data_IF_153768653460
#
_entry.id   IF_153768653460
#
_cell.length_a   1.000
_cell.length_b   1.000
_cell.length_c   1.000
_cell.angle_alpha   90.00
_cell.angle_beta   90.00
_cell.angle_gamma   90.00
#
_symmetry.space_group_name_H-M   'P 1'
#
loop_
_entity.id
_entity.type
_entity.pdbx_description
1 polymer ?
#
# COMPACT_ATOMS: atom_id res chain seq x y z
N UNK A 1 -12.84 -32.76 -0.58
CA UNK A 1 -13.19 -34.17 -0.96
C UNK A 1 -13.97 -34.90 0.12
N UNK A 2 -14.03 -34.48 1.06
CA UNK A 2 -15.18 -34.70 1.99
C UNK A 2 -16.91 -34.89 1.49
N UNK A 3 -16.86 -33.51 1.43
CA UNK A 3 -18.28 -32.68 0.83
C UNK A 3 -18.55 -33.16 -0.10
N UNK A 4 -17.69 -33.49 -0.97
CA UNK A 4 -18.09 -33.87 -2.62
C UNK A 4 -18.89 -35.46 -2.83
N UNK A 5 -17.61 -35.86 -2.29
CA UNK A 5 -18.07 -37.71 -1.69
C UNK A 5 -19.66 -37.49 -1.02
N UNK A 6 -19.58 -36.64 -0.26
CA UNK A 6 -20.89 -36.36 0.69
C UNK A 6 -22.00 -36.09 -0.20
N UNK A 7 -21.84 -34.95 -1.10
CA UNK A 7 -22.95 -34.77 -2.04
C UNK A 7 -23.41 -35.68 -2.71
N UNK A 8 -22.59 -36.32 -3.53
CA UNK A 8 -22.96 -37.82 -4.40
C UNK A 8 -23.50 -38.85 -3.89
N UNK A 9 -23.48 -38.82 -2.43
CA UNK A 9 -24.38 -39.49 -1.49
C UNK A 9 -25.54 -39.38 -1.46
N UNK A 10 -25.73 -38.12 -1.17
CA UNK A 10 -27.07 -37.60 -1.12
C UNK A 10 -27.71 -37.29 -2.15
N UNK A 11 -27.19 -37.11 -3.51
CA UNK A 11 -28.09 -36.88 -4.31
C UNK A 11 -28.23 -38.34 -4.91
N UNK A 12 -27.68 -39.20 -4.70
CA UNK A 12 -28.47 -41.07 -5.08
C UNK A 12 -29.23 -41.41 -4.48
N UNK A 13 -29.10 -40.82 -2.85
CA UNK A 13 -30.70 -41.40 -1.46
C UNK A 13 -31.82 -40.12 -1.81
N UNK A 14 -31.29 -39.25 -2.58
CA UNK A 14 -32.65 -38.66 -3.44
C UNK A 14 -33.31 -39.16 -4.35
N UNK A 15 -32.69 -39.45 -5.28
CA UNK A 15 -33.00 -40.41 -6.20
C UNK A 15 -33.62 -41.95 -6.12
N UNK A 16 -33.08 -42.29 -5.19
CA UNK A 16 -33.97 -43.62 -4.67
C UNK A 16 -34.91 -43.48 -3.69
N UNK A 17 -35.20 -42.60 -2.86
CA UNK A 17 -36.17 -41.98 -1.96
C UNK A 17 -37.41 -41.78 -2.62
N UNK A 18 -37.45 -40.81 -3.58
CA UNK A 18 -38.35 -40.30 -4.88
C UNK A 18 -38.48 -41.40 -5.55
N UNK A 19 -38.18 -42.41 -6.41
CA UNK A 19 -38.05 -43.42 -6.98
C UNK A 19 -39.37 -44.34 -5.65
N UNK A 20 -38.85 -44.36 -4.96
CA UNK A 20 -39.95 -45.38 -3.72
C UNK A 20 -41.25 -44.27 -3.29
N UNK A 21 -41.41 -42.92 -3.53
CA UNK A 21 -42.34 -41.94 -3.39
C UNK A 21 -43.40 -42.54 -4.48
N UNK A 22 -42.70 -42.27 -6.22
CA UNK A 22 -43.35 -42.62 -6.69
C UNK A 22 -44.19 -44.32 -7.34
N UNK A 23 -43.16 -45.31 -6.48
CA UNK A 23 -43.73 -46.71 -6.73
C UNK A 23 -44.67 -47.06 -5.79
N UNK A 24 -44.52 -46.39 -4.16
CA UNK A 24 -45.84 -46.77 -3.60
C UNK A 24 -47.27 -45.92 -3.75
N UNK A 25 -47.13 -44.71 -4.29
CA UNK A 25 -48.02 -43.50 -4.58
C UNK A 25 -48.92 -44.45 -5.91
N UNK A 26 -47.73 -45.33 -6.64
CA UNK A 26 -48.23 -46.07 -8.09
C UNK A 26 -49.27 -47.18 -7.42
N UNK A 27 -48.76 -48.37 -6.62
CA UNK A 27 -49.01 -49.11 -5.62
C UNK A 27 -50.79 -48.98 -4.83
N UNK A 28 -50.48 -47.71 -4.25
CA UNK A 28 -51.91 -47.61 -3.16
C UNK A 28 -52.85 -47.15 -4.49
N UNK A 29 -52.15 -46.41 -5.63
CA UNK A 29 -53.72 -46.13 -6.29
C UNK A 29 -53.64 -47.47 -7.05
N UNK A 30 -53.47 -48.38 -7.74
CA UNK A 30 -53.62 -49.70 -8.30
C UNK A 30 -54.48 -50.51 -7.18
N UNK A 31 -54.07 -50.65 -5.69
CA UNK A 31 -54.68 -51.36 -4.88
C UNK A 31 -55.95 -50.60 -4.30
N UNK A 32 -56.29 -49.37 -4.51
CA UNK A 32 -57.56 -48.81 -4.08
C UNK A 32 -58.79 -48.06 -5.24
N UNK A 33 -57.85 -48.13 -6.46
CA UNK A 33 -58.46 -47.51 -7.51
C UNK A 33 -58.85 -48.41 -8.95
N UNK A 34 -58.14 -49.75 -9.16
CA UNK A 34 -58.08 -50.16 -10.13
C UNK A 34 -58.18 -52.16 -9.46
N UNK A 35 -59.20 -52.12 -8.39
CA UNK A 35 -59.03 -53.50 -8.05
C UNK A 35 -60.84 -53.22 -7.93
N UNK A 36 -61.18 -54.82 -8.11
CA UNK A 36 -62.83 -54.50 -7.93
C UNK A 36 -63.18 -55.19 -6.04
N UNK A 37 -62.36 -55.31 -5.27
CA UNK A 37 -62.19 -55.88 -3.82
C UNK A 37 -60.95 -54.98 -2.99
N UNK A 38 -60.96 -54.39 -2.12
CA UNK A 38 -59.71 -53.50 -1.78
C UNK A 38 -58.96 -54.60 -0.55
N UNK A 39 -57.97 -54.66 -0.94
CA UNK A 39 -57.51 -55.35 0.07
C UNK A 39 -56.66 -54.33 1.26
N UNK A 40 -57.49 -54.27 2.35
CA UNK A 40 -56.75 -52.82 3.09
C UNK A 40 -55.02 -53.09 3.85
N UNK A 41 -55.14 -54.43 4.06
CA UNK A 41 -53.46 -54.93 4.79
C UNK A 41 -52.81 -54.55 3.99
N UNK A 42 -52.85 -55.16 2.46
CA UNK A 42 -51.72 -54.65 1.53
C UNK A 42 -51.88 -53.29 1.19
N UNK A 43 -52.78 -52.37 1.42
CA UNK A 43 -52.83 -50.60 0.96
C UNK A 43 -52.28 -50.46 2.21
N UNK A 44 -52.69 -50.44 3.14
CA UNK A 44 -51.57 -50.21 4.92
C UNK A 44 -50.23 -50.34 4.54
N UNK A 45 -49.47 -51.20 4.03
CA UNK A 45 -48.36 -51.75 3.51
C UNK A 45 -47.64 -50.58 2.97
N UNK A 46 -48.52 -50.86 1.84
CA UNK A 46 -48.23 -49.59 0.59
C UNK A 46 -48.05 -48.11 1.15
N UNK A 47 -48.82 -47.47 2.13
CA UNK A 47 -49.06 -46.64 2.82
C UNK A 47 -47.90 -46.18 3.94
N UNK A 48 -47.18 -47.33 4.73
CA UNK A 48 -46.39 -47.10 5.37
C UNK A 48 -45.04 -46.97 4.69
N UNK A 49 -44.96 -47.69 4.07
CA UNK A 49 -43.61 -47.29 2.77
C UNK A 49 -43.42 -46.16 2.09
N UNK A 50 -44.76 -45.67 1.57
CA UNK A 50 -44.68 -44.58 1.03
C UNK A 50 -44.71 -43.21 2.38
N UNK A 51 -44.85 -42.99 3.32
CA UNK A 51 -44.64 -42.64 4.24
C UNK A 51 -43.43 -42.23 4.54
N UNK A 52 -42.52 -43.74 4.79
CA UNK A 52 -41.09 -43.62 5.22
C UNK A 52 -40.53 -43.08 3.83
N UNK A 53 -41.08 -43.30 3.03
CA UNK A 53 -40.01 -42.61 1.43
C UNK A 53 -40.08 -41.35 1.22
N UNK A 54 -41.16 -40.47 1.72
CA UNK A 54 -41.54 -39.11 2.14
C UNK A 54 -40.82 -38.57 3.35
N UNK A 55 -40.27 -39.71 4.04
CA UNK A 55 -39.96 -39.33 5.09
C UNK A 55 -38.41 -38.68 4.64
N UNK A 56 -38.15 -39.96 4.56
CA UNK A 56 -36.39 -39.66 4.15
C UNK A 56 -36.36 -39.07 3.06
N UNK A 57 -36.82 -38.45 2.10
CA UNK A 57 -36.82 -37.57 0.75
C UNK A 57 -36.96 -36.00 1.86
N UNK A 58 -37.68 -35.74 2.77
CA UNK A 58 -37.16 -34.47 3.61
C UNK A 58 -35.89 -34.40 4.35
N UNK A 59 -35.69 -36.05 4.77
CA UNK A 59 -34.57 -36.09 5.87
C UNK A 59 -33.36 -35.76 5.04
N UNK A 60 -33.33 -36.05 3.99
CA UNK A 60 -32.05 -36.10 2.28
C UNK A 60 -32.09 -34.46 2.18
N UNK A 61 -33.41 -33.91 1.96
CA UNK A 61 -33.55 -32.56 1.17
C UNK A 61 -32.54 -31.92 2.24
N UNK A 62 -33.21 -31.92 4.38
CA UNK A 62 -32.31 -31.19 4.92
C UNK A 62 -31.01 -31.25 5.14
N UNK A 63 -30.53 -32.38 5.07
CA UNK A 63 -29.02 -32.72 5.16
C UNK A 63 -28.24 -31.90 3.63
N UNK A 64 -28.78 -31.84 2.80
CA UNK A 64 -28.39 -31.69 1.27
C UNK A 64 -28.22 -29.65 1.60
N UNK A 65 -29.02 -29.12 2.41
CA UNK A 65 -29.32 -27.94 2.99
C UNK A 65 -28.42 -27.39 3.79
N UNK A 66 -27.85 -28.80 5.02
CA UNK A 66 -26.75 -28.29 5.70
C UNK A 66 -25.45 -28.04 5.27
N UNK A 67 -25.19 -29.23 4.07
CA UNK A 67 -23.99 -29.21 3.23
C UNK A 67 -23.62 -27.98 2.42
N UNK A 68 -24.25 -27.45 1.72
CA UNK A 68 -24.67 -26.40 0.82
C UNK A 68 -24.19 -25.23 1.50
N UNK A 69 -24.76 -24.96 3.07
CA UNK A 69 -24.86 -23.84 4.46
C UNK A 69 -23.04 -23.88 4.63
N UNK A 70 -22.97 -25.36 4.74
CA UNK A 70 -21.15 -25.75 5.11
C UNK A 70 -20.50 -24.69 4.21
N UNK A 71 -20.72 -25.45 2.38
CA UNK A 71 -19.77 -24.74 1.19
C UNK A 71 -19.97 -23.27 0.92
N UNK A 72 -20.81 -22.81 1.49
CA UNK A 72 -21.14 -21.28 1.59
C UNK A 72 -20.42 -20.58 2.59
N UNK A 73 -20.13 -21.14 3.78
CA UNK A 73 -19.48 -20.81 4.96
C UNK A 73 -18.26 -20.83 5.01
N UNK A 74 -17.27 -21.59 3.77
CA UNK A 74 -15.99 -21.47 3.28
C UNK A 74 -15.55 -20.62 2.55
N UNK A 75 -17.00 -20.20 1.22
CA UNK A 75 -16.40 -19.34 0.54
C UNK A 75 -16.41 -17.99 1.11
N UNK A 76 -17.32 -17.78 1.82
CA UNK A 76 -17.37 -16.34 2.74
C UNK A 76 -16.33 -16.43 3.72
N UNK A 77 -15.72 -17.11 3.94
CA UNK A 77 -14.48 -17.05 4.90
C UNK A 77 -12.88 -16.78 4.28
N UNK A 78 -13.33 -17.16 2.68
CA UNK A 78 -12.03 -17.13 1.97
C UNK A 78 -12.24 -15.44 1.24
N UNK A 79 -13.61 -15.27 0.87
CA UNK A 79 -13.65 -13.88 0.70
C UNK A 79 -13.38 -12.43 1.81
N UNK A 80 -13.59 -13.08 2.84
CA UNK A 80 -13.24 -12.47 4.07
C UNK A 80 -11.72 -12.69 4.48
N UNK A 81 -10.94 -13.56 4.30
CA UNK A 81 -9.44 -13.82 4.34
C UNK A 81 -8.95 -12.41 3.15
N UNK A 82 -9.57 -12.49 1.76
CA UNK A 82 -8.79 -11.48 0.83
C UNK A 82 -8.90 -10.26 1.22
N UNK A 83 -10.16 -9.89 1.64
CA UNK A 83 -10.51 -8.17 1.97
C UNK A 83 -9.51 -8.24 3.46
N UNK A 84 -9.69 -8.40 4.20
CA UNK A 84 -8.53 -8.99 4.77
C UNK A 84 -6.78 -8.48 4.42
N UNK A 85 -6.52 -9.14 3.56
CA UNK A 85 -5.04 -9.13 3.32
C UNK A 85 -5.07 -8.13 2.37
N UNK A 86 -5.78 -7.94 1.46
CA UNK A 86 -5.79 -6.66 1.18
C UNK A 86 -5.14 -5.26 1.76
N UNK A 87 -6.71 -4.91 2.52
CA UNK A 87 -7.03 -4.21 4.03
C UNK A 87 -5.11 -4.01 4.47
N UNK A 88 -4.74 -5.29 4.94
CA UNK A 88 -3.15 -5.04 5.76
C UNK A 88 -2.60 -4.39 4.88
N UNK A 89 -2.31 -4.84 3.60
CA UNK A 89 -1.51 -4.80 2.48
C UNK A 89 -1.47 -3.36 2.19
N UNK A 90 -2.57 -2.53 2.26
CA UNK A 90 -2.80 -1.02 2.23
C UNK A 90 -2.53 -0.75 3.63
N UNK A 91 -3.15 -0.95 4.29
CA UNK A 91 -2.30 -0.25 6.10
C UNK A 91 -0.86 -0.68 5.88
N UNK A 92 0.36 -1.70 5.19
CA UNK A 92 1.81 -1.56 5.16
C UNK A 92 2.37 -0.81 4.15
N UNK A 93 1.80 -0.58 3.11
CA UNK A 93 2.32 0.35 2.06
C UNK A 93 2.02 2.07 2.78
N UNK A 94 0.94 2.46 3.84
CA UNK A 94 0.59 3.59 4.05
C UNK A 94 1.97 3.92 5.33
N UNK A 95 2.00 2.40 6.33
CA UNK A 95 3.54 2.37 7.11
C UNK A 95 4.29 2.74 6.63
N UNK A 96 5.16 2.22 5.31
CA UNK A 96 6.46 2.45 4.79
C UNK A 96 6.04 3.95 4.18
N UNK A 97 5.27 4.58 4.12
CA UNK A 97 5.20 6.23 3.67
C UNK A 97 5.53 7.03 4.76
N UNK A 98 4.53 6.04 5.70
CA UNK A 98 4.69 7.47 6.82
C UNK A 98 6.44 6.99 7.51
N UNK A 99 7.01 6.08 7.77
CA UNK A 99 8.35 5.45 7.53
C UNK A 99 9.43 6.29 6.79
N UNK A 100 9.62 6.73 5.81
CA UNK A 100 9.77 7.28 4.56
C UNK A 100 9.94 8.59 5.03
N UNK A 101 8.48 9.37 5.20
CA UNK A 101 8.39 10.71 6.08
C UNK A 101 9.35 11.02 7.20
N UNK A 102 9.30 10.00 8.04
CA UNK A 102 9.86 9.95 9.33
C UNK A 102 11.69 10.17 8.76
N UNK A 103 12.23 9.32 8.01
CA UNK A 103 13.53 9.89 7.49
C UNK A 103 13.68 10.89 6.89
N UNK A 104 13.00 11.34 6.35
CA UNK A 104 13.22 12.55 5.70
C UNK A 104 12.97 13.42 6.94
N UNK A 105 12.28 13.69 7.58
CA UNK A 105 11.87 14.71 9.01
C UNK A 105 13.64 14.41 9.35
N UNK A 106 14.16 13.10 9.89
CA UNK A 106 15.52 13.33 10.63
C UNK A 106 16.20 13.76 9.73
N UNK A 107 16.59 13.58 8.63
CA UNK A 107 17.56 14.17 7.44
C UNK A 107 18.02 15.38 7.82
N UNK A 108 16.69 15.88 7.48
CA UNK A 108 16.09 17.67 7.38
C UNK A 108 17.16 18.34 8.70
N UNK A 109 16.55 17.73 10.47
CA UNK A 109 16.50 18.22 11.70
C UNK A 109 18.41 17.92 11.44
N UNK A 110 18.53 16.43 10.97
CA UNK A 110 20.45 16.30 10.95
C UNK A 110 21.40 17.73 10.48
N UNK A 111 20.69 17.95 9.61
CA UNK A 111 21.09 18.92 8.59
C UNK A 111 20.99 20.49 9.27
N UNK A 112 20.02 20.54 10.02
CA UNK A 112 19.92 21.99 10.23
C UNK A 112 20.63 22.26 12.12
N UNK A 113 21.02 20.98 12.25
CA UNK A 113 21.97 20.70 13.86
C UNK A 113 23.21 20.83 13.13
N UNK A 114 23.50 20.40 12.32
CA UNK A 114 25.06 21.01 11.37
C UNK A 114 25.18 22.47 11.00
N UNK A 115 23.81 23.10 10.50
CA UNK A 115 24.21 24.39 10.07
C UNK A 115 24.12 25.24 11.24
N UNK A 116 23.38 24.97 12.30
CA UNK A 116 23.65 25.51 13.64
C UNK A 116 24.71 25.50 14.48
N UNK A 117 25.66 24.17 14.16
CA UNK A 117 26.92 23.78 14.84
C UNK A 117 28.30 25.08 14.01
N UNK A 118 27.78 24.65 12.59
CA UNK A 118 28.78 25.39 11.68
C UNK A 118 28.73 26.99 12.22
N UNK A 119 27.72 27.42 12.47
CA UNK A 119 27.30 29.09 12.68
C UNK A 119 28.12 29.95 13.34
N UNK A 120 28.73 29.61 14.76
CA UNK A 120 29.98 30.27 15.73
C UNK A 120 31.19 30.29 14.62
N UNK A 121 31.61 28.88 13.90
CA UNK A 121 32.75 29.30 13.04
C UNK A 121 32.37 30.22 11.84
N UNK A 122 31.53 30.42 11.42
CA UNK A 122 31.45 31.35 10.14
C UNK A 122 31.43 32.64 10.47
N UNK A 123 30.65 33.26 11.48
CA UNK A 123 30.50 34.55 12.55
C UNK A 123 32.15 34.63 12.84
N UNK A 124 32.34 33.86 13.16
CA UNK A 124 34.09 34.20 13.65
C UNK A 124 35.17 34.15 12.26
N UNK A 125 34.58 33.59 11.61
CA UNK A 125 35.42 34.21 9.92
C UNK A 125 35.26 35.28 9.92
N UNK A 126 33.67 35.45 9.51
CA UNK A 126 33.18 36.58 9.20
C UNK A 126 33.38 38.17 9.47
N UNK A 127 33.68 38.07 11.28
CA UNK A 127 34.27 39.20 12.23
C UNK A 127 35.67 39.05 11.85
N UNK A 128 36.80 38.00 11.54
CA UNK A 128 38.18 38.36 11.48
C UNK A 128 38.50 38.54 9.92
N UNK A 129 37.09 38.24 9.03
CA UNK A 129 37.43 38.93 7.63
C UNK A 129 37.04 40.09 7.36
N UNK A 130 36.22 40.99 8.13
CA UNK A 130 36.44 42.34 8.48
C UNK A 130 37.36 43.57 9.05
N UNK A 131 37.21 42.51 9.67
CA UNK A 131 38.67 42.71 10.69
C UNK A 131 39.79 43.39 9.87
N UNK A 132 39.97 42.13 8.99
CA UNK A 132 41.61 42.22 7.96
C UNK A 132 41.16 43.06 6.65
N UNK A 133 39.87 43.65 6.34
CA UNK A 133 39.88 44.32 5.41
C UNK A 133 39.51 45.80 5.85
N UNK A 134 39.37 46.19 6.71
CA UNK A 134 39.63 47.13 7.60
C UNK A 134 40.79 47.50 7.87
N UNK A 135 41.82 47.01 7.78
CA UNK A 135 43.27 47.22 8.53
C UNK A 135 43.93 47.52 7.09
N UNK A 136 43.36 46.59 6.04
CA UNK A 136 43.78 46.86 4.61
C UNK A 136 43.40 48.12 4.36
N UNK A 137 42.03 48.25 4.32
CA UNK A 137 41.60 49.62 3.89
C UNK A 137 42.47 50.92 4.31
N UNK A 138 42.50 50.78 5.72
CA UNK A 138 43.28 51.60 6.54
C UNK A 138 44.94 51.74 5.94
N UNK A 139 45.79 50.86 5.56
CA UNK A 139 47.53 50.51 5.01
C UNK A 139 46.80 51.53 3.43
N UNK A 140 46.43 51.14 2.87
CA UNK A 140 45.63 51.51 1.53
C UNK A 140 45.60 53.10 1.51
N UNK A 141 45.10 53.52 2.51
CA UNK A 141 44.68 55.36 2.55
C UNK A 141 45.84 55.64 3.09
N UNK A 142 46.57 54.83 4.13
CA UNK A 142 48.20 55.15 4.65
C UNK A 142 49.43 55.68 3.80
N UNK A 143 48.99 54.21 2.89
CA UNK A 143 50.43 54.23 1.18
C UNK A 143 49.84 54.80 0.23
N UNK A 144 48.50 55.15 0.06
CA UNK A 144 48.02 56.48 -1.16
C UNK A 144 48.46 57.77 -0.17
N UNK A 145 48.27 58.16 0.96
CA UNK A 145 48.96 59.31 1.60
C UNK A 145 50.62 59.50 1.38
N UNK A 146 51.40 58.25 2.07
CA UNK A 146 52.72 58.10 1.55
C UNK A 146 53.41 58.64 0.34
N UNK A 147 52.78 57.77 -0.67
CA UNK A 147 52.62 58.00 -2.50
C UNK A 147 52.53 59.03 -2.24
N UNK A 148 51.07 60.05 -2.13
CA UNK A 148 50.74 61.51 -2.15
C UNK A 148 51.96 62.38 -2.05
N UNK A 149 52.74 61.70 -0.45
CA UNK A 149 53.85 62.97 0.16
C UNK A 149 55.02 62.40 -0.89
N UNK A 150 55.03 61.03 -1.03
CA UNK A 150 56.42 60.64 -1.76
C UNK A 150 56.63 61.29 -3.44
N UNK A 151 55.50 61.39 -4.01
CA UNK A 151 55.09 62.56 -5.13
C UNK A 151 55.56 63.79 -5.29
N UNK A 152 54.63 63.80 -3.84
CA UNK A 152 54.92 65.51 -3.83
C UNK A 152 56.68 65.95 -3.21
N UNK A 153 57.44 64.70 -2.59
CA UNK A 153 58.61 65.06 -2.48
C UNK A 153 59.63 64.58 -3.51
N UNK A 154 58.81 63.64 -4.49
CA UNK A 154 59.42 63.66 -6.10
C UNK A 154 59.26 64.63 -7.05
N UNK A 155 58.10 65.84 -7.06
CA UNK A 155 57.97 66.50 -8.10
C UNK A 155 58.62 67.86 -7.67
N UNK A 156 59.41 68.10 -6.63
CA UNK A 156 60.76 68.79 -6.19
C UNK A 156 61.83 68.29 -6.86
N UNK A 157 61.86 67.08 -7.88
CA UNK A 157 63.10 66.92 -7.97
C UNK A 157 63.36 66.39 -9.84
N UNK A 158 62.49 66.37 -10.03
CA UNK A 158 62.60 65.99 -11.77
C UNK A 158 61.70 67.15 -12.84
N UNK A 159 62.32 67.90 -12.63
CA UNK A 159 62.32 68.41 -13.54
C UNK A 159 63.30 67.93 -15.30
N UNK A 160 62.65 68.30 -16.58
CA UNK A 160 63.09 67.39 -18.13
C UNK A 160 63.52 65.97 -17.80
N UNK A 161 62.43 65.13 -18.88
CA UNK A 161 62.17 65.56 -20.24
C UNK A 161 61.36 64.48 -20.68
N UNK A 162 60.41 64.83 -21.93
CA UNK A 162 60.04 64.27 -23.07
C UNK A 162 59.76 62.58 -22.82
N UNK A 163 58.03 62.14 -23.24
CA UNK A 163 57.51 61.89 -24.68
C UNK A 163 57.95 61.22 -25.45
N UNK A 164 57.14 59.77 -25.58
CA UNK A 164 56.31 59.65 -27.00
C UNK A 164 55.58 58.10 -27.05
N UNK A 165 54.38 58.48 -27.22
CA UNK A 165 53.34 57.43 -28.37
C UNK A 165 53.09 56.66 -27.75
N UNK A 166 51.99 56.25 -27.72
CA UNK A 166 51.19 54.71 -27.19
C UNK A 166 50.43 54.33 -28.51
N UNK A 167 49.29 53.55 -29.14
CA UNK A 167 49.17 52.19 -28.14
C UNK A 167 48.25 51.33 -29.33
N UNK A 168 47.50 50.74 -29.51
CA UNK A 168 47.11 49.73 -28.91
C UNK A 168 46.35 48.04 -28.96
N UNK A 169 46.21 47.21 -28.23
CA UNK A 169 44.70 46.24 -28.08
C UNK A 169 44.81 45.18 -27.38
N UNK A 170 43.94 45.18 -26.26
CA UNK A 170 42.60 44.01 -26.22
C UNK A 170 42.51 42.34 -26.74
N UNK A 171 42.45 41.62 -25.82
CA UNK A 171 41.26 41.24 -25.11
C UNK A 171 41.14 39.77 -24.33
N UNK A 172 40.95 39.62 -23.22
CA UNK A 172 39.51 39.20 -22.81
C UNK A 172 39.64 37.37 -22.68
N UNK A 173 38.93 36.75 -21.54
CA UNK A 173 37.71 35.70 -21.50
C UNK A 173 38.53 34.44 -21.27
N UNK A 174 38.87 33.93 -20.02
CA UNK A 174 37.61 32.96 -19.89
C UNK A 174 37.89 32.59 -18.41
#
# INVERSE_FOLDING_TARGET
VHNFMMDTQLTKRVKNAAANVLRETWLIYKNTKLVKKIDHAKVRKHQRKFLQAIHQLRSVKMEQRKLNDQANTLVDLAKTQNIMYDMISDLNERSEDFEKRIVTVETKLETLIGSIHALPGLISQTIRQQQRDFIEAQMESYDKHVTYNAERSRSSSRRRRSSSTAPPTSSESS
#
